data_IF_628152342172
#
_entry.id   IF_628152342172
#
_cell.length_a   1.000
_cell.length_b   1.000
_cell.length_c   1.000
_cell.angle_alpha   90.00
_cell.angle_beta   90.00
_cell.angle_gamma   90.00
#
_symmetry.space_group_name_H-M   'P 1'
#
loop_
_entity.id
_entity.type
_entity.pdbx_description
1 polymer ?
#
# COMPACT_ATOMS: atom_id res chain seq x y z
N UNK A 1 -11.61 -15.89 -14.13
CA UNK A 1 -10.57 -16.36 -13.40
C UNK A 1 -9.50 -14.93 -14.16
N UNK A 2 -9.07 -14.40 -13.24
CA UNK A 2 -8.27 -13.30 -13.71
C UNK A 2 -7.22 -13.13 -12.97
N UNK A 3 -5.90 -12.76 -13.13
CA UNK A 3 -4.55 -12.54 -12.93
C UNK A 3 -4.06 -11.28 -13.42
N UNK A 4 -2.57 -10.83 -12.38
CA UNK A 4 -2.25 -9.62 -11.86
C UNK A 4 -0.75 -9.95 -11.74
N UNK A 5 0.11 -9.58 -12.94
CA UNK A 5 1.56 -9.38 -12.79
C UNK A 5 1.70 -7.94 -12.42
N UNK A 6 1.75 -6.87 -11.36
CA UNK A 6 2.88 -6.08 -10.96
C UNK A 6 4.19 -5.73 -10.64
N UNK A 7 4.69 -5.20 -11.61
CA UNK A 7 6.25 -4.84 -11.53
C UNK A 7 6.31 -3.38 -10.81
N UNK A 8 6.94 -3.49 -9.61
CA UNK A 8 7.04 -2.53 -8.26
C UNK A 8 8.88 -2.30 -8.56
N UNK A 9 9.33 -1.15 -8.27
CA UNK A 9 10.26 -0.49 -8.74
C UNK A 9 11.10 -0.48 -7.28
N UNK A 10 10.08 -1.08 -6.15
CA UNK A 10 10.44 -1.17 -4.59
C UNK A 10 10.23 -2.02 -3.86
N UNK A 11 10.48 -3.36 -3.40
CA UNK A 11 9.91 -4.67 -3.21
C UNK A 11 9.44 -4.08 -1.76
N UNK A 12 8.13 -2.87 -1.67
CA UNK A 12 7.26 -2.68 -0.96
C UNK A 12 6.09 -2.94 -0.82
N UNK A 13 5.95 -3.80 -1.12
CA UNK A 13 3.96 -3.97 -1.20
C UNK A 13 3.75 -4.76 -0.55
N UNK A 14 2.08 -5.34 -0.15
CA UNK A 14 1.47 -6.19 0.47
C UNK A 14 -0.33 -6.02 -0.18
N UNK A 15 -0.98 -7.06 0.04
CA UNK A 15 -2.04 -7.56 -0.52
C UNK A 15 -3.02 -7.21 0.68
N UNK A 16 -4.10 -7.06 0.69
CA UNK A 16 -5.25 -6.78 2.01
C UNK A 16 -5.59 -8.08 1.99
N UNK A 17 -5.44 -8.87 3.48
CA UNK A 17 -6.62 -9.65 3.64
C UNK A 17 -8.02 -9.57 3.69
N UNK A 18 -8.55 -10.67 3.96
CA UNK A 18 -9.75 -10.46 3.14
C UNK A 18 -10.87 -9.87 4.70
N UNK A 19 -9.85 -9.04 5.57
CA UNK A 19 -10.76 -8.68 6.47
C UNK A 19 -10.52 -6.86 5.79
N UNK A 20 -9.45 -6.52 4.48
CA UNK A 20 -9.06 -5.16 3.98
C UNK A 20 -7.80 -4.52 4.96
N UNK A 21 -7.44 -5.59 5.36
CA UNK A 21 -6.35 -4.98 6.27
C UNK A 21 -4.94 -5.50 5.35
N UNK A 22 -3.78 -4.92 5.72
CA UNK A 22 -2.27 -4.91 4.89
C UNK A 22 -1.38 -4.66 6.23
N UNK A 23 -0.12 -4.90 6.04
CA UNK A 23 0.70 -4.43 6.40
C UNK A 23 2.28 -4.80 6.37
N UNK A 24 2.71 -3.55 5.53
CA UNK A 24 4.05 -3.29 5.24
C UNK A 24 4.89 -3.35 6.66
N UNK A 25 6.21 -4.32 6.54
CA UNK A 25 7.16 -4.32 7.34
C UNK A 25 8.51 -3.89 7.06
N UNK A 26 9.68 -3.36 7.65
CA UNK A 26 10.86 -2.96 7.31
C UNK A 26 11.33 -1.83 6.23
N UNK A 27 9.67 -1.13 5.89
CA UNK A 27 10.17 0.29 5.24
C UNK A 27 11.19 1.53 5.71
N UNK A 28 12.37 1.37 5.13
CA UNK A 28 12.97 2.86 5.45
C UNK A 28 12.30 3.93 5.75
N UNK A 29 13.26 4.70 6.68
CA UNK A 29 12.35 6.50 7.02
C UNK A 29 12.72 7.21 5.39
N UNK A 30 11.26 7.81 5.28
CA UNK A 30 11.55 8.38 4.31
C UNK A 30 10.08 8.75 3.66
N UNK A 31 9.96 9.49 2.15
CA UNK A 31 8.96 10.15 1.95
C UNK A 31 8.24 8.85 0.85
N UNK A 32 7.18 8.32 1.13
CA UNK A 32 6.66 7.20 -0.31
C UNK A 32 4.88 7.77 -0.40
N UNK A 33 5.04 7.49 -1.98
CA UNK A 33 3.13 7.18 -2.40
C UNK A 33 3.04 6.07 -1.99
N UNK A 34 2.54 5.95 -1.17
CA UNK A 34 1.21 4.51 -1.37
C UNK A 34 0.11 4.49 -1.95
N UNK A 35 0.20 3.71 -3.16
CA UNK A 35 -1.26 3.28 -4.17
C UNK A 35 -1.99 2.12 -3.54
N UNK A 36 -3.32 2.38 -3.41
CA UNK A 36 -3.81 1.31 -2.75
C UNK A 36 -5.27 1.07 -3.84
N UNK A 37 -5.54 -0.13 -4.71
CA UNK A 37 -6.42 -0.14 -5.63
C UNK A 37 -7.22 -1.56 -5.36
N UNK A 38 -8.49 -1.04 -6.16
CA UNK A 38 -9.09 -2.57 -6.05
C UNK A 38 -9.70 -2.72 -7.60
N UNK A 39 -9.98 -3.91 -8.26
CA UNK A 39 -10.33 -4.31 -9.78
C UNK A 39 -11.38 -3.63 -9.77
N UNK A 40 -10.62 -2.86 -11.39
CA UNK A 40 -11.98 -1.66 -12.21
C UNK A 40 -11.85 -0.36 -10.83
N UNK A 41 -11.42 -0.25 -10.37
CA UNK A 41 -11.66 0.64 -9.65
C UNK A 41 -10.54 2.12 -9.69
N UNK A 42 -10.73 3.07 -9.12
CA UNK A 42 -10.04 4.01 -9.26
C UNK A 42 -8.76 3.85 -7.93
N UNK A 43 -7.30 3.94 -8.67
CA UNK A 43 -6.47 3.90 -7.68
C UNK A 43 -6.52 5.02 -6.99
N UNK A 44 -6.34 5.15 -5.21
CA UNK A 44 -5.85 5.88 -4.31
C UNK A 44 -4.63 5.98 -4.05
N UNK A 45 -3.77 7.70 -4.39
CA UNK A 45 -2.39 7.35 -3.76
C UNK A 45 -2.59 8.39 -2.86
N UNK A 46 -1.52 8.52 -1.85
CA UNK A 46 -1.60 8.98 -0.48
C UNK A 46 0.17 9.60 -0.48
N UNK A 47 0.50 10.13 -0.09
CA UNK A 47 2.22 10.78 0.48
C UNK A 47 1.84 10.52 1.96
N UNK A 48 2.73 9.53 2.09
CA UNK A 48 3.20 8.82 3.89
C UNK A 48 4.43 9.44 3.82
N UNK A 49 4.78 9.82 4.99
CA UNK A 49 6.02 10.10 5.66
C UNK A 49 6.31 8.90 6.89
N UNK A 50 7.03 7.91 6.36
CA UNK A 50 7.46 7.27 7.23
C UNK A 50 8.71 7.17 8.39
N UNK A 51 8.69 7.56 9.72
CA UNK A 51 9.55 7.64 10.65
C UNK A 51 10.17 7.29 10.65
N UNK A 52 11.60 7.29 11.13
CA UNK A 52 12.56 6.23 11.70
C UNK A 52 12.38 4.79 12.57
N UNK A 53 11.61 5.45 13.04
CA UNK A 53 10.86 4.49 14.36
C UNK A 53 9.47 4.64 14.84
N UNK A 54 8.63 3.56 14.63
CA UNK A 54 7.20 3.30 14.88
C UNK A 54 6.38 2.81 13.69
N UNK A 55 5.39 3.19 13.41
CA UNK A 55 4.41 2.93 12.38
C UNK A 55 3.28 3.78 12.26
N UNK A 56 2.93 3.86 10.81
CA UNK A 56 2.05 4.75 10.45
C UNK A 56 0.90 4.24 9.96
N UNK A 57 -0.49 4.58 10.82
CA UNK A 57 -1.89 3.99 10.04
C UNK A 57 -2.43 5.10 8.69
N UNK A 58 -2.64 4.19 7.63
CA UNK A 58 -3.33 4.82 6.52
C UNK A 58 -4.73 3.96 5.94
N UNK A 59 -5.74 4.48 6.26
CA UNK A 59 -6.45 4.02 5.45
C UNK A 59 -7.06 4.71 4.06
N UNK A 60 -7.51 3.72 3.51
CA UNK A 60 -7.77 3.85 1.81
C UNK A 60 -9.61 3.44 1.97
N UNK A 61 -10.37 4.07 1.73
CA UNK A 61 -11.65 4.02 1.05
C UNK A 61 -11.89 3.91 -0.79
N UNK A 62 -12.12 2.82 -1.25
CA UNK A 62 -12.02 2.71 -2.70
C UNK A 62 -13.58 2.86 -2.71
N UNK A 63 -13.65 3.22 -3.73
CA UNK A 63 -15.15 3.56 -4.34
C UNK A 63 -15.90 2.92 -5.28
#
# INVERSE_FOLDING_TARGET
MEAYIIILNNPFFDVTDSTGRYKIKNIPAGNYNLTAWYFNDSKLTKSVNVPKNGSINVNFYLK
#
